data_IF_131334432928
#
_entry.id   IF_131334432928
#
_cell.length_a   1.000
_cell.length_b   1.000
_cell.length_c   1.000
_cell.angle_alpha   90.00
_cell.angle_beta   90.00
_cell.angle_gamma   90.00
#
_symmetry.space_group_name_H-M   'P 1'
#
loop_
_entity.id
_entity.type
_entity.pdbx_description
1 polymer ?
#
# COMPACT_ATOMS: atom_id res chain seq x y z
N UNK A 1 16.45 -3.39 9.82
CA UNK A 1 15.32 -2.81 10.02
C UNK A 1 13.87 -3.07 10.58
N UNK A 2 12.78 -2.74 10.74
CA UNK A 2 12.07 -3.33 11.14
C UNK A 2 10.92 -3.42 10.05
N UNK A 3 10.24 -4.62 9.48
CA UNK A 3 9.39 -4.31 8.05
C UNK A 3 8.08 -5.26 8.32
N UNK A 4 6.73 -4.66 7.80
CA UNK A 4 5.64 -4.38 7.70
C UNK A 4 5.31 -4.48 6.39
N UNK A 5 3.55 -4.77 6.69
CA UNK A 5 2.77 -4.31 5.16
C UNK A 5 2.05 -3.06 5.72
N UNK A 6 1.49 -2.50 4.86
CA UNK A 6 0.52 -1.12 5.53
C UNK A 6 -0.62 -1.74 6.19
N UNK A 7 -1.21 -3.14 6.23
CA UNK A 7 -2.26 -3.29 6.56
C UNK A 7 -2.07 -3.20 8.00
N UNK A 8 -0.80 -4.01 8.90
CA UNK A 8 0.13 -4.35 9.93
C UNK A 8 0.22 -2.68 10.85
N UNK A 9 0.32 -2.20 9.81
CA UNK A 9 0.63 -0.45 10.17
C UNK A 9 -0.53 0.05 10.69
N UNK A 10 -1.15 -0.26 9.65
CA UNK A 10 -2.85 1.15 9.75
C UNK A 10 -3.23 0.74 11.30
N UNK A 11 -3.66 -1.30 11.60
CA UNK A 11 -3.98 -2.03 12.52
C UNK A 11 -3.15 -1.42 14.04
N UNK A 12 -1.72 -1.61 14.04
CA UNK A 12 -0.86 -1.43 14.85
C UNK A 12 -0.12 0.13 14.62
N UNK A 13 -0.66 1.39 14.95
CA UNK A 13 0.40 2.71 14.24
C UNK A 13 0.88 3.20 15.57
N UNK A 14 1.08 2.44 16.40
CA UNK A 14 2.07 2.43 17.98
C UNK A 14 3.33 1.26 17.92
N UNK A 15 3.25 0.42 16.87
CA UNK A 15 4.46 -0.27 15.97
C UNK A 15 5.04 -0.10 15.64
N UNK A 16 4.77 1.05 14.59
CA UNK A 16 5.47 2.09 13.58
C UNK A 16 6.67 3.21 14.09
N UNK A 17 7.91 2.91 13.72
CA UNK A 17 8.92 3.93 14.06
C UNK A 17 8.51 5.58 13.84
N UNK A 18 9.44 6.09 13.90
CA UNK A 18 9.43 7.74 14.31
C UNK A 18 9.56 8.39 12.76
N UNK A 19 10.46 7.33 11.79
CA UNK A 19 11.08 7.76 10.48
C UNK A 19 10.29 6.47 9.52
N UNK A 20 9.53 6.36 9.58
CA UNK A 20 8.90 5.21 8.28
C UNK A 20 9.48 5.37 7.09
N UNK A 21 9.81 4.50 6.25
CA UNK A 21 9.56 4.43 4.33
C UNK A 21 8.38 3.66 4.38
N UNK A 22 7.66 4.10 3.65
CA UNK A 22 6.13 3.49 2.74
C UNK A 22 7.36 3.14 1.29
N UNK A 23 7.30 2.00 1.18
CA UNK A 23 7.37 1.48 -0.47
C UNK A 23 5.91 1.15 -0.89
N UNK A 24 5.83 2.24 -2.47
CA UNK A 24 4.45 2.08 -3.16
C UNK A 24 3.99 3.07 -2.65
N UNK A 25 3.30 4.38 -3.66
CA UNK A 25 3.11 5.45 -3.36
C UNK A 25 1.57 5.16 -4.32
N UNK A 26 0.79 4.19 -4.57
CA UNK A 26 -0.94 3.75 -4.41
C UNK A 26 -1.60 4.73 -3.69
N UNK A 27 -2.67 4.41 -3.62
CA UNK A 27 -3.43 4.77 -2.94
C UNK A 27 -3.29 4.84 -1.20
N UNK A 28 -3.32 2.94 -1.06
CA UNK A 28 -2.74 2.67 0.17
C UNK A 28 -1.67 3.13 0.84
N UNK A 29 -0.88 3.04 -0.20
CA UNK A 29 0.33 3.93 0.68
C UNK A 29 -0.05 5.37 0.87
N UNK A 30 -0.23 6.28 0.12
CA UNK A 30 -0.82 7.25 0.44
C UNK A 30 -1.33 7.81 1.59
N UNK A 31 -2.59 7.60 1.99
CA UNK A 31 -3.50 6.77 3.14
C UNK A 31 -3.18 6.83 3.99
N UNK A 32 -1.93 5.74 4.05
CA UNK A 32 -1.24 5.09 4.84
C UNK A 32 -0.03 6.69 5.32
N UNK A 33 0.54 6.81 4.49
CA UNK A 33 0.99 8.39 4.94
C UNK A 33 0.77 9.09 5.28
N UNK A 34 -0.47 9.80 5.50
CA UNK A 34 -1.09 10.37 6.06
C UNK A 34 -1.49 10.23 7.46
N UNK A 35 -2.17 9.12 7.48
CA UNK A 35 -2.73 8.50 9.01
C UNK A 35 -1.79 8.39 9.53
N UNK A 36 -0.04 7.78 9.22
CA UNK A 36 1.24 8.03 10.10
C UNK A 36 1.61 9.11 10.43
N UNK A 37 1.56 10.15 9.39
CA UNK A 37 2.12 11.34 9.65
C UNK A 37 1.18 12.13 10.83
N UNK A 38 -0.09 11.83 10.69
CA UNK A 38 -0.77 12.76 11.62
C UNK A 38 -1.05 11.85 12.85
N UNK A 39 -0.32 10.52 13.02
CA UNK A 39 0.35 9.82 14.81
C UNK A 39 1.78 10.43 14.58
N UNK A 40 2.40 11.91 14.40
CA UNK A 40 3.58 12.55 14.65
C UNK A 40 4.87 11.67 13.77
N UNK A 41 4.45 11.09 12.89
CA UNK A 41 5.62 10.30 12.21
C UNK A 41 5.81 10.67 11.05
N UNK A 42 7.41 11.12 11.20
CA UNK A 42 8.27 11.60 9.93
C UNK A 42 8.20 10.90 8.48
N UNK A 43 7.12 10.92 8.00
CA UNK A 43 6.70 9.99 6.83
C UNK A 43 7.97 10.14 5.63
N UNK A 44 8.22 9.36 5.27
CA UNK A 44 8.61 9.32 3.55
C UNK A 44 7.88 8.08 2.59
N UNK A 45 7.33 8.66 1.69
CA UNK A 45 6.51 7.68 0.21
C UNK A 45 7.85 7.14 -0.72
N UNK A 46 8.06 6.47 -0.87
CA UNK A 46 8.92 6.06 -2.74
C UNK A 46 8.18 5.13 -3.38
N UNK A 47 7.99 5.78 -4.35
CA UNK A 47 7.05 5.43 -5.87
C UNK A 47 8.20 5.18 -7.04
N UNK A 48 8.14 4.15 -8.00
CA UNK A 48 8.69 4.11 -8.64
C UNK A 48 8.03 4.61 -9.64
N UNK A 49 7.10 4.83 -10.02
CA UNK A 49 6.86 5.21 -11.20
C UNK A 49 6.15 7.04 -11.54
N UNK A 50 6.18 7.71 -12.17
CA UNK A 50 6.97 9.22 -11.98
C UNK A 50 5.67 10.32 -10.92
N UNK A 51 4.38 9.74 -10.62
CA UNK A 51 3.55 10.29 -9.95
C UNK A 51 3.24 9.66 -8.73
N UNK A 52 2.74 10.33 -7.72
CA UNK A 52 2.10 9.29 -6.48
C UNK A 52 0.62 8.98 -7.67
N UNK A 53 -0.27 7.90 -7.06
CA UNK A 53 -1.64 7.42 -7.19
C UNK A 53 -1.90 7.69 -8.91
N UNK A 54 -0.79 6.68 -9.53
CA UNK A 54 -0.80 6.76 -11.30
C UNK A 54 -2.01 6.10 -11.76
N UNK A 55 -3.49 6.94 -11.50
CA UNK A 55 -4.25 6.19 -12.11
C UNK A 55 -5.24 6.71 -13.61
N UNK A 56 -5.14 6.26 -14.34
CA UNK A 56 -5.78 6.67 -15.72
C UNK A 56 -7.24 6.73 -15.80
N UNK A 57 -8.03 6.11 -14.62
CA UNK A 57 -9.71 5.82 -14.80
C UNK A 57 -10.49 7.12 -14.80
N UNK A 58 -11.27 7.29 -15.85
CA UNK A 58 -11.98 9.02 -15.88
C UNK A 58 -13.07 9.32 -14.35
N UNK A 59 -12.31 10.50 -13.82
CA UNK A 59 -12.97 11.07 -12.70
C UNK A 59 -12.07 10.62 -11.57
N UNK A 60 -11.03 10.18 -11.22
CA UNK A 60 -10.30 9.44 -10.41
C UNK A 60 -9.71 10.70 -9.99
N UNK A 61 -8.94 11.36 -10.86
CA UNK A 61 -8.16 12.97 -10.58
C UNK A 61 -8.67 13.57 -9.86
N UNK A 62 -9.98 13.50 -9.29
CA UNK A 62 -10.53 14.73 -8.64
C UNK A 62 -10.39 13.84 -7.02
N UNK A 63 -10.93 12.80 -6.97
CA UNK A 63 -10.69 12.07 -5.40
C UNK A 63 -9.38 11.96 -5.02
N UNK A 64 -8.38 11.89 -6.11
CA UNK A 64 -6.72 12.23 -5.90
C UNK A 64 -6.14 13.48 -4.96
N UNK A 65 -7.10 14.60 -5.82
CA UNK A 65 -6.51 16.22 -5.22
C UNK A 65 -6.72 16.18 -3.79
N UNK A 66 -7.79 16.00 -3.06
CA UNK A 66 -7.52 16.15 -1.89
C UNK A 66 -6.61 15.32 -0.94
N UNK A 67 -6.88 13.80 -1.37
CA UNK A 67 -5.88 12.92 -1.04
C UNK A 67 -4.00 13.72 -1.11
N UNK A 68 -3.69 14.16 -1.92
CA UNK A 68 -2.38 15.16 -2.52
C UNK A 68 -2.46 16.25 -1.46
N UNK A 69 -3.45 17.00 -1.22
CA UNK A 69 -3.47 18.33 -0.37
C UNK A 69 -3.33 17.92 0.93
N UNK A 70 -3.87 16.59 1.82
CA UNK A 70 -3.41 15.80 3.03
C UNK A 70 -2.37 15.61 2.86
N UNK A 71 -1.75 14.89 1.76
CA UNK A 71 0.08 14.43 1.88
C UNK A 71 0.70 16.01 1.94
N UNK A 72 0.51 17.08 1.70
CA UNK A 72 1.05 18.26 1.81
C UNK A 72 0.94 19.18 2.82
N UNK A 73 0.08 18.85 3.29
CA UNK A 73 -0.53 19.15 4.76
C UNK A 73 -0.18 18.58 5.97
N UNK A 74 -0.01 17.04 5.42
CA UNK A 74 0.52 16.22 6.81
C UNK A 74 2.52 16.26 6.52
N UNK A 75 2.75 17.08 5.89
CA UNK A 75 4.16 17.09 5.77
C UNK A 75 4.89 15.71 5.02
N UNK A 76 4.00 14.81 4.64
CA UNK A 76 5.18 13.80 3.92
C UNK A 76 5.82 13.71 2.50
N UNK A 77 6.87 13.11 2.80
CA UNK A 77 7.71 13.24 1.75
C UNK A 77 7.26 12.34 0.69
N UNK A 78 7.67 12.74 -0.74
CA UNK A 78 7.49 11.93 -1.28
C UNK A 78 8.70 11.66 -2.83
N UNK A 79 9.28 10.69 -3.10
CA UNK A 79 10.54 10.34 -3.96
C UNK A 79 9.79 9.20 -4.76
N UNK A 80 9.31 9.74 -6.04
CA UNK A 80 8.96 9.34 -6.83
C UNK A 80 10.03 8.93 -8.52
N UNK A 81 9.81 7.87 -9.04
CA UNK A 81 11.14 7.43 -10.30
C UNK A 81 12.05 6.63 -9.60
N UNK A 82 11.46 6.46 -8.09
CA UNK A 82 12.81 5.81 -7.28
C UNK A 82 11.96 4.54 -6.99
N UNK A 83 13.42 3.62 -6.69
CA UNK A 83 13.22 2.01 -6.33
C UNK A 83 14.30 1.44 -5.13
N UNK A 84 13.82 0.71 -4.37
CA UNK A 84 14.73 0.44 -2.94
C UNK A 84 15.65 -0.37 -3.77
N UNK A 85 17.06 -0.64 -4.01
CA UNK A 85 17.70 -1.75 -3.87
C UNK A 85 17.95 -2.45 -2.69
N UNK A 86 18.38 -1.88 -2.07
CA UNK A 86 18.28 -2.95 -0.41
C UNK A 86 18.14 -2.10 0.54
N UNK A 87 17.82 -3.26 1.58
CA UNK A 87 17.42 -2.67 3.20
C UNK A 87 18.18 -3.09 3.87
N UNK A 88 19.02 -2.24 4.75
CA UNK A 88 19.90 -2.50 5.68
C UNK A 88 19.36 -2.25 6.91
N UNK A 89 19.98 -2.59 8.32
CA UNK A 89 19.72 -2.37 9.58
C UNK A 89 18.89 -1.05 9.98
N UNK A 90 19.25 0.17 9.66
CA UNK A 90 18.65 1.40 10.04
C UNK A 90 18.82 2.72 8.91
N UNK A 91 18.80 2.13 7.73
CA UNK A 91 18.64 3.01 6.16
C UNK A 91 17.96 1.58 4.65
N UNK A 92 18.03 2.52 4.36
CA UNK A 92 17.85 2.10 2.61
C UNK A 92 18.75 2.45 1.61
N UNK A 93 18.71 1.82 0.92
CA UNK A 93 19.62 2.17 -0.06
C UNK A 93 18.85 2.43 -1.57
N UNK A 94 18.39 3.17 -2.22
CA UNK A 94 17.70 3.75 -3.02
C UNK A 94 17.94 4.42 -4.63
N UNK A 95 17.57 4.07 -5.42
CA UNK A 95 17.84 5.17 -7.33
C UNK A 95 16.75 5.32 -7.38
N UNK A 96 17.22 7.02 -7.70
CA UNK A 96 16.22 7.77 -8.55
C UNK A 96 16.36 7.76 -10.18
N UNK A 97 15.72 7.44 -10.75
CA UNK A 97 15.75 6.66 -12.61
C UNK A 97 17.43 5.99 -12.45
N UNK A 98 17.79 7.14 -13.51
CA UNK A 98 19.39 6.59 -13.54
C UNK A 98 20.53 6.83 -12.63
N UNK A 99 19.99 7.54 -11.20
CA UNK A 99 20.86 8.13 -10.68
C UNK A 99 21.77 7.30 -10.17
N UNK A 100 22.91 7.31 -9.57
CA UNK A 100 23.73 6.70 -8.70
C UNK A 100 22.71 6.40 -7.12
N UNK A 101 23.21 4.76 -7.01
CA UNK A 101 22.25 4.85 -5.56
C UNK A 101 22.82 5.29 -4.62
N UNK A 102 21.97 5.72 -3.37
CA UNK A 102 21.95 6.58 -2.22
C UNK A 102 21.71 5.94 -1.32
N UNK A 103 21.73 6.49 0.05
CA UNK A 103 20.95 5.40 1.65
C UNK A 103 20.35 6.77 1.67
N UNK A 104 19.18 6.23 2.70
CA UNK A 104 18.15 7.10 3.55
C UNK A 104 18.30 6.04 4.57
N UNK A 105 17.90 7.19 5.66
CA UNK A 105 17.43 6.69 7.03
C UNK A 105 15.86 5.83 7.14
N UNK A 106 16.11 4.91 7.68
CA UNK A 106 14.81 4.45 8.38
C UNK A 106 14.42 3.75 9.15
N UNK A 107 13.87 3.49 10.27
CA UNK A 107 13.47 2.84 11.19
C UNK A 107 12.64 1.60 10.97
N UNK A 108 11.61 2.05 10.23
CA UNK A 108 10.44 1.07 9.84
C UNK A 108 10.43 1.34 8.04
N UNK A 109 9.85 -0.19 7.40
CA UNK A 109 9.94 -0.11 6.25
C UNK A 109 8.29 -0.88 6.18
N UNK A 110 7.41 0.16 5.46
CA UNK A 110 6.15 -0.12 5.16
C UNK A 110 5.72 -0.85 4.03
N UNK A 111 5.62 -2.26 3.60
CA UNK A 111 4.68 -2.64 1.71
C UNK A 111 3.56 -2.08 1.46
N UNK A 112 3.51 -1.13 0.57
CA UNK A 112 2.17 -1.39 0.09
C UNK A 112 2.22 -1.08 -1.33
N UNK A 113 3.03 -2.71 -1.82
CA UNK A 113 3.23 -2.71 -3.12
C UNK A 113 2.32 -3.56 -3.96
N UNK A 114 0.81 -3.69 -3.46
CA UNK A 114 0.18 -4.57 -3.76
C UNK A 114 -0.41 -5.77 -2.80
N UNK A 115 -1.26 -6.46 -3.17
CA UNK A 115 -1.61 -8.39 -2.15
C UNK A 115 -1.80 -9.08 -3.22
N UNK A 116 -1.61 -10.14 -2.74
CA UNK A 116 -1.82 -11.73 -3.29
C UNK A 116 -2.54 -12.49 -2.71
N UNK A 117 -3.44 -13.01 -3.70
CA UNK A 117 -4.64 -14.32 -3.00
C UNK A 117 -3.34 -15.59 -2.40
N UNK A 118 -4.24 -15.82 -1.18
CA UNK A 118 -3.66 -16.75 -0.54
C UNK A 118 -4.31 -18.41 -0.91
N UNK A 119 -4.17 -18.94 -2.24
CA UNK A 119 -4.32 -20.10 -2.77
C UNK A 119 -4.54 -21.34 -1.91
N UNK A 120 -3.69 -21.33 -1.08
CA UNK A 120 -3.82 -22.17 0.12
C UNK A 120 -4.45 -22.22 0.82
N UNK A 121 -4.83 -21.20 1.02
CA UNK A 121 -6.36 -20.77 2.55
C UNK A 121 -7.55 -21.14 1.82
N UNK A 122 -7.77 -20.67 0.04
CA UNK A 122 -8.75 -20.59 -0.25
C UNK A 122 -8.96 -22.10 -0.29
N UNK A 123 -8.62 -22.66 -1.01
CA UNK A 123 -8.30 -23.96 -1.48
C UNK A 123 -9.15 -25.01 -0.07
N UNK A 124 -8.25 -24.39 1.09
CA UNK A 124 -8.45 -25.25 2.46
C UNK A 124 -10.08 -25.33 2.54
N UNK A 125 -10.42 -24.19 2.32
CA UNK A 125 -11.80 -24.18 2.93
C UNK A 125 -12.97 -24.44 1.52
N UNK A 126 -13.19 -24.42 0.38
CA UNK A 126 -13.45 -25.02 -0.67
C UNK A 126 -13.20 -26.87 -0.39
N UNK A 127 -12.04 -27.57 0.23
CA UNK A 127 -12.31 -28.45 1.02
C UNK A 127 -13.31 -28.88 1.97
N UNK A 128 -13.76 -28.02 2.44
CA UNK A 128 -14.17 -27.91 4.02
C UNK A 128 -15.86 -27.99 3.18
N UNK A 129 -16.41 -27.77 2.17
CA UNK A 129 -17.57 -27.65 1.98
C UNK A 129 -18.06 -28.10 0.68
N UNK A 130 -18.64 -28.52 -0.17
CA UNK A 130 -19.29 -29.64 -1.06
C UNK A 130 -19.44 -28.08 -1.88
N UNK A 131 -20.60 -27.40 -2.00
CA UNK A 131 -20.69 -25.87 -2.44
C UNK A 131 -19.81 -24.69 -1.40
N UNK A 132 -19.34 -24.58 -2.18
CA UNK A 132 -18.47 -23.17 -1.89
C UNK A 132 -18.00 -21.82 -3.05
N UNK A 133 -18.08 -20.82 -2.73
CA UNK A 133 -17.99 -20.14 -4.05
C UNK A 133 -16.64 -18.65 -3.01
N UNK A 134 -15.29 -18.13 -4.09
CA UNK A 134 -14.77 -17.64 -3.86
C UNK A 134 -15.26 -16.20 -4.21
N UNK A 135 -15.21 -15.22 -3.77
CA UNK A 135 -15.16 -13.51 -4.06
C UNK A 135 -14.87 -12.67 -3.67
N UNK A 136 -14.41 -11.43 -3.86
CA UNK A 136 -13.53 -10.40 -3.12
C UNK A 136 -12.13 -10.47 -3.62
N UNK A 137 -11.51 -10.45 -2.97
CA UNK A 137 -10.06 -9.91 -2.82
C UNK A 137 -9.21 -11.71 -2.54
N UNK A 138 -10.30 -12.45 -2.02
CA UNK A 138 -9.87 -13.52 -2.14
C UNK A 138 -9.83 -14.65 -3.45
N UNK A 139 -10.61 -13.89 -4.04
CA UNK A 139 -10.44 -14.38 -5.38
C UNK A 139 -9.92 -13.62 -6.39
N UNK A 140 -9.47 -12.43 -6.33
CA UNK A 140 -8.92 -11.36 -6.97
C UNK A 140 -8.87 -10.16 -6.71
N UNK A 141 -7.67 -9.87 -5.78
CA UNK A 141 -6.96 -8.39 -5.22
C UNK A 141 -7.91 -7.31 -6.15
N UNK A 142 -9.16 -6.58 -5.41
CA UNK A 142 -9.33 -5.25 -6.30
C UNK A 142 -9.37 -4.22 -5.58
N UNK A 143 -10.32 -3.48 -5.70
CA UNK A 143 -10.72 -2.22 -4.78
C UNK A 143 -12.35 -2.63 -3.96
N UNK A 144 -12.57 -1.92 -3.52
CA UNK A 144 -14.05 -2.27 -2.64
C UNK A 144 -15.05 -2.53 -3.25
N UNK A 145 -15.31 -1.55 -4.22
CA UNK A 145 -16.29 -1.78 -5.45
C UNK A 145 -16.20 -3.50 -5.77
N UNK A 146 -15.23 -4.13 -6.41
CA UNK A 146 -15.15 -5.05 -6.99
C UNK A 146 -15.33 -5.94 -5.88
N UNK A 147 -14.82 -5.94 -4.70
CA UNK A 147 -15.10 -7.30 -3.63
C UNK A 147 -17.15 -6.89 -3.52
N UNK A 148 -17.54 -5.99 -3.67
CA UNK A 148 -19.07 -5.49 -3.64
C UNK A 148 -19.98 -6.14 -4.47
N UNK A 149 -19.05 -5.54 -5.51
CA UNK A 149 -19.86 -6.60 -7.14
C UNK A 149 -20.46 -8.27 -6.70
N UNK A 150 -18.80 -8.40 -6.70
CA UNK A 150 -18.88 -10.11 -6.52
C UNK A 150 -19.70 -10.83 -5.85
N UNK A 151 -20.17 -10.09 -4.37
CA UNK A 151 -20.38 -10.57 -3.40
C UNK A 151 -21.94 -10.56 -3.59
N UNK A 152 -22.46 -9.27 -4.66
CA UNK A 152 -24.11 -9.08 -4.90
C UNK A 152 -24.50 -9.98 -5.97
N UNK A 153 -23.34 -10.78 -7.13
CA UNK A 153 -23.41 -11.35 -7.96
C UNK A 153 -23.81 -12.76 -7.48
N UNK A 154 -22.58 -13.31 -6.96
CA UNK A 154 -22.50 -14.53 -6.13
C UNK A 154 -24.10 -14.58 -5.06
N UNK A 155 -24.52 -13.82 -4.37
CA UNK A 155 -25.29 -13.81 -3.56
C UNK A 155 -26.87 -13.44 -4.33
N UNK A 156 -27.17 -13.20 -5.78
CA UNK A 156 -28.52 -13.40 -6.14
C UNK A 156 -28.08 -14.76 -7.32
N UNK A 157 -27.40 -16.00 -7.02
CA UNK A 157 -27.11 -16.67 -7.67
C UNK A 157 -27.54 -18.31 -6.86
N UNK A 158 -27.67 -18.21 -5.93
CA UNK A 158 -27.98 -18.56 -4.75
C UNK A 158 -29.61 -18.35 -4.42
#
# INVERSE_FOLDING_TARGET
>A
IKTMTAAEALLNPGRVGNEPVIIGGGTTGCETAVYLANHGKNVTVIEKMIELMPFDEVGYKYTTTVLWDMLKKAGVRAICKSEVLEAKPSSLVIRIGESKPFEISADTVILSIGLRTDQQLVDSFKAACAESYVIGDSRSPGRIKEAIHDGDRVGRLI
#
